data_IF_105606345218
#
_entry.id   IF_105606345218
#
_cell.length_a   1.000
_cell.length_b   1.000
_cell.length_c   1.000
_cell.angle_alpha   90.00
_cell.angle_beta   90.00
_cell.angle_gamma   90.00
#
_symmetry.space_group_name_H-M   'P 1'
#
loop_
_entity.id
_entity.type
_entity.pdbx_description
1 polymer ?
#
# COMPACT_ATOMS: atom_id res chain seq x y z
N UNK A 1 14.61 21.66 -18.03
CA UNK A 1 14.24 21.90 -17.68
C UNK A 1 13.75 20.62 -17.39
N UNK A 2 13.63 20.43 -16.88
CA UNK A 2 13.28 19.85 -16.00
C UNK A 2 12.99 19.05 -15.82
N UNK A 3 13.15 18.35 -15.64
CA UNK A 3 12.17 18.63 -15.48
C UNK A 3 11.63 17.94 -14.55
N UNK A 4 11.06 18.07 -13.13
CA UNK A 4 11.09 17.74 -11.83
C UNK A 4 9.60 17.23 -11.89
N UNK A 5 8.98 17.24 -13.26
CA UNK A 5 7.89 16.65 -12.97
C UNK A 5 8.15 14.67 -13.66
N UNK A 6 9.11 13.94 -13.32
CA UNK A 6 9.87 12.79 -13.64
C UNK A 6 9.37 12.28 -11.98
N UNK A 7 8.95 13.44 -10.67
CA UNK A 7 9.04 12.46 -9.66
C UNK A 7 7.16 12.58 -9.52
N UNK A 8 6.43 11.30 -9.02
CA UNK A 8 5.50 11.00 -8.90
C UNK A 8 4.92 11.99 -7.62
N UNK A 9 3.94 12.58 -7.90
CA UNK A 9 4.02 13.71 -6.70
C UNK A 9 2.75 12.57 -5.36
N UNK A 10 2.48 11.10 -6.39
CA UNK A 10 1.53 10.05 -5.93
C UNK A 10 3.11 9.22 -4.83
N UNK A 11 2.83 8.90 -3.93
CA UNK A 11 3.36 7.98 -2.89
C UNK A 11 2.88 7.11 -2.24
N UNK A 12 3.64 5.95 -1.19
CA UNK A 12 3.25 4.84 -0.92
C UNK A 12 2.80 5.40 0.43
N UNK A 13 2.09 5.06 1.14
CA UNK A 13 1.79 5.22 2.80
C UNK A 13 1.79 3.90 3.55
N UNK A 14 1.35 2.42 2.44
CA UNK A 14 1.16 1.15 3.25
C UNK A 14 1.95 1.23 4.45
N UNK A 15 3.42 1.34 4.57
CA UNK A 15 3.96 1.14 5.52
C UNK A 15 3.98 1.89 7.10
N UNK A 16 3.54 3.25 6.53
CA UNK A 16 2.97 3.94 7.37
C UNK A 16 2.00 3.54 8.51
N UNK A 17 1.16 3.12 7.67
CA UNK A 17 -0.43 2.36 7.64
C UNK A 17 -0.40 0.86 8.43
N UNK A 18 0.52 0.04 8.05
CA UNK A 18 1.03 -1.11 8.64
C UNK A 18 1.28 -1.21 9.68
N UNK A 19 2.59 0.03 10.29
CA UNK A 19 3.19 0.21 11.45
C UNK A 19 2.79 0.58 12.27
N UNK A 20 1.67 1.55 11.98
CA UNK A 20 0.54 2.46 12.99
C UNK A 20 -0.10 1.54 13.57
N UNK A 21 -0.62 -0.01 12.87
CA UNK A 21 -1.75 -0.55 12.97
C UNK A 21 -1.02 -1.99 13.57
N UNK A 22 0.14 -1.93 13.57
CA UNK A 22 0.81 -3.45 14.01
C UNK A 22 0.87 -4.36 12.94
N UNK A 23 0.42 -4.27 11.93
CA UNK A 23 0.15 -5.36 10.85
C UNK A 23 1.60 -5.89 9.98
N UNK A 24 1.44 -6.77 9.85
CA UNK A 24 3.41 -7.75 9.38
C UNK A 24 2.86 -7.44 8.24
N UNK A 25 4.03 -8.13 7.10
CA UNK A 25 3.88 -8.56 5.59
C UNK A 25 3.22 -9.70 5.85
N UNK A 26 3.66 -10.76 6.36
CA UNK A 26 3.33 -11.69 6.18
C UNK A 26 1.25 -12.35 6.76
N UNK A 27 0.92 -11.20 7.90
CA UNK A 27 -0.45 -10.94 8.56
C UNK A 27 -1.22 -10.52 6.88
N UNK A 28 -1.00 -9.83 6.11
CA UNK A 28 -1.36 -8.72 5.14
C UNK A 28 -1.21 -9.99 3.84
N UNK A 29 0.09 -10.70 3.49
CA UNK A 29 0.12 -11.95 2.61
C UNK A 29 -0.90 -13.09 2.75
N UNK A 30 -1.00 -13.59 4.02
CA UNK A 30 -1.78 -14.60 4.44
C UNK A 30 -3.57 -14.28 4.10
N UNK A 31 -3.76 -13.25 4.30
CA UNK A 31 -4.99 -12.64 4.03
C UNK A 31 -5.29 -11.81 2.73
N UNK A 32 -4.26 -11.78 2.37
CA UNK A 32 -5.04 -10.92 0.67
C UNK A 32 -4.47 -12.21 0.25
N UNK A 33 -3.79 -13.22 0.19
CA UNK A 33 -2.92 -14.32 -0.74
C UNK A 33 -2.39 -14.12 -1.94
N UNK A 34 -2.01 -12.73 -2.05
CA UNK A 34 -1.04 -11.60 -2.93
C UNK A 34 0.49 -12.11 -3.06
N UNK A 35 1.42 -11.95 -3.85
CA UNK A 35 2.80 -12.65 -3.86
C UNK A 35 3.67 -12.11 -2.98
N UNK A 36 4.14 -12.63 -1.90
CA UNK A 36 5.08 -11.03 -1.17
C UNK A 36 5.73 -10.99 -2.08
N UNK A 37 6.44 -10.63 -2.79
CA UNK A 37 7.00 -9.58 -3.76
C UNK A 37 6.45 -8.78 -4.13
N UNK A 38 5.18 -8.59 -4.16
CA UNK A 38 4.29 -7.91 -4.53
C UNK A 38 3.94 -7.06 -3.56
N UNK A 39 3.69 -7.46 -2.60
CA UNK A 39 3.40 -6.70 -1.42
C UNK A 39 4.60 -5.94 -0.58
N UNK A 40 5.44 -6.38 -0.93
CA UNK A 40 6.98 -6.47 -0.19
C UNK A 40 7.42 -5.04 -1.39
N UNK A 41 6.87 -4.62 -2.92
CA UNK A 41 7.20 -3.59 -2.99
C UNK A 41 5.97 -2.53 -3.08
N UNK A 42 5.16 -2.85 -2.83
CA UNK A 42 3.77 -1.94 -1.82
C UNK A 42 4.87 -1.37 -0.71
N UNK A 43 4.96 -2.00 0.18
CA UNK A 43 5.53 -2.05 1.23
C UNK A 43 6.73 -1.05 1.30
N UNK A 44 7.61 -1.39 0.68
CA UNK A 44 8.60 -0.72 0.08
C UNK A 44 8.38 0.99 -0.35
N UNK A 45 7.35 0.73 -1.28
CA UNK A 45 6.91 2.07 -1.83
C UNK A 45 7.46 1.71 -3.02
N UNK A 46 8.26 0.95 -4.15
CA UNK A 46 8.95 0.45 -5.38
C UNK A 46 7.78 0.53 -6.44
N UNK A 47 6.68 -0.24 -5.91
CA UNK A 47 5.75 -0.22 -7.04
C UNK A 47 5.52 1.02 -7.23
N UNK A 48 5.28 0.87 -9.23
CA UNK A 48 5.06 2.28 -9.75
C UNK A 48 3.73 1.95 -10.45
N UNK A 49 3.87 0.84 -10.26
CA UNK A 49 2.03 0.29 -11.39
C UNK A 49 1.68 -0.06 -10.74
N UNK A 50 0.87 -0.23 -9.63
CA UNK A 50 -0.10 -1.14 -9.15
C UNK A 50 -1.31 -1.64 -9.28
N UNK A 51 -1.57 -3.19 -9.28
CA UNK A 51 -2.55 -3.77 -9.77
C UNK A 51 -3.95 -3.72 -9.50
N UNK A 52 -4.77 -2.87 -9.59
CA UNK A 52 -5.79 -2.40 -9.14
C UNK A 52 -6.64 -3.65 -7.99
N UNK A 53 -6.71 -4.67 -8.83
CA UNK A 53 -7.25 -5.33 -8.15
C UNK A 53 -6.44 -6.17 -6.36
N UNK A 54 -4.95 -6.05 -6.62
CA UNK A 54 -4.63 -6.55 -5.25
C UNK A 54 -4.56 -5.61 -4.94
N UNK A 55 -4.59 -4.00 -5.13
CA UNK A 55 -4.92 -2.76 -4.20
C UNK A 55 -5.95 -3.00 -3.49
N UNK A 56 -7.31 -3.23 -3.93
CA UNK A 56 -8.59 -3.16 -3.58
C UNK A 56 -8.07 -4.46 -2.18
N UNK A 57 -7.62 -5.83 -2.54
CA UNK A 57 -7.43 -6.67 -2.00
C UNK A 57 -6.63 -5.96 -0.62
N UNK A 58 -5.97 -5.59 -0.64
CA UNK A 58 -4.57 -4.67 0.30
C UNK A 58 -5.57 -4.06 1.20
N UNK A 59 -6.32 -2.92 0.65
CA UNK A 59 -7.43 -2.20 1.80
C UNK A 59 -8.46 -3.12 2.30
N UNK A 60 -9.10 -4.04 2.00
CA UNK A 60 -9.92 -5.12 2.50
C UNK A 60 -9.07 -5.55 3.04
N UNK A 61 -7.90 -6.53 3.16
CA UNK A 61 -7.11 -7.03 4.16
C UNK A 61 -6.76 -6.15 5.12
N UNK A 62 -6.68 -5.11 5.08
CA UNK A 62 -5.98 -4.02 6.38
C UNK A 62 -7.74 -3.92 6.83
N UNK A 63 -8.70 -3.56 6.41
CA UNK A 63 -9.77 -3.63 7.43
C UNK A 63 -10.42 -4.79 8.03
N UNK A 64 -9.93 -5.66 7.60
CA UNK A 64 -10.43 -7.10 8.09
C UNK A 64 -9.31 -7.33 9.65
N UNK A 65 -8.18 -6.97 9.39
CA UNK A 65 -7.11 -6.95 10.27
C UNK A 65 -6.89 -6.12 11.32
N UNK A 66 -7.73 -4.95 11.08
CA UNK A 66 -6.92 -3.79 11.93
C UNK A 66 -8.68 -3.52 12.82
N UNK A 67 -10.24 -3.96 12.20
CA UNK A 67 -11.10 -3.39 12.19
C UNK A 67 -11.42 -2.06 11.96
N UNK A 68 -10.89 -1.22 11.35
CA UNK A 68 -10.80 0.08 11.36
C UNK A 68 -10.94 -0.05 9.79
N UNK A 69 -11.69 1.84 9.38
CA UNK A 69 -12.22 1.94 7.86
C UNK A 69 -10.65 2.37 7.36
N UNK A 70 -10.22 1.85 6.57
CA UNK A 70 -8.82 1.97 6.13
C UNK A 70 -9.37 2.28 4.60
N UNK A 71 -8.59 3.21 4.21
CA UNK A 71 -9.03 3.56 2.91
C UNK A 71 -7.85 4.12 1.90
N UNK A 72 -8.26 4.12 0.77
CA UNK A 72 -7.27 4.49 -0.17
C UNK A 72 -6.17 5.11 0.04
N UNK A 73 -6.87 6.62 0.84
CA UNK A 73 -5.45 7.36 0.83
C UNK A 73 -4.65 6.87 2.71
N UNK A 74 -4.80 5.86 2.87
CA UNK A 74 -4.14 5.14 3.46
C UNK A 74 -3.21 4.34 3.20
N UNK A 75 -3.28 4.13 1.97
CA UNK A 75 -2.31 3.51 1.58
C UNK A 75 -1.81 3.99 0.23
N UNK A 76 -2.32 5.01 -0.54
CA UNK A 76 -1.64 5.57 -1.10
C UNK A 76 -2.04 7.39 -1.51
N UNK A 77 -0.72 8.21 -1.24
CA UNK A 77 -1.18 9.68 -1.09
C UNK A 77 -0.72 10.37 -2.00
N UNK A 78 -1.25 11.36 -2.46
CA UNK A 78 -0.83 12.53 -3.52
C UNK A 78 -0.64 13.67 -2.56
N UNK A 79 0.56 14.35 -2.76
CA UNK A 79 1.06 15.94 -2.47
C UNK A 79 1.07 16.61 -3.64
N UNK A 80 0.68 18.09 -3.65
CA UNK A 80 0.99 18.59 -4.66
C UNK A 80 2.33 19.58 -4.41
#
# INVERSE_FOLDING_TARGET
>A
MNTPHTEAMVSWKLKETMDAHGVTRYALQKETGAAMNTLRGMYDGSTERPDLKVLDSVIRALRQLTGKQINLNDVLEWKA
#
